data_IF_652864021960
#
_entry.id   IF_652864021960
#
_cell.length_a   1.000
_cell.length_b   1.000
_cell.length_c   1.000
_cell.angle_alpha   90.00
_cell.angle_beta   90.00
_cell.angle_gamma   90.00
#
_symmetry.space_group_name_H-M   'P 1'
#
loop_
_entity.id
_entity.type
_entity.pdbx_description
1 polymer ?
#
# COMPACT_ATOMS: atom_id res chain seq x y z
N UNK A 1 -46.59 33.54 2.74
CA UNK A 1 -45.78 32.88 3.31
C UNK A 1 -45.17 31.84 2.03
N UNK A 2 -43.85 31.49 1.85
CA UNK A 2 -43.47 30.74 0.10
C UNK A 2 -42.84 29.75 0.63
N UNK A 3 -43.45 28.58 0.40
CA UNK A 3 -42.90 27.15 0.81
C UNK A 3 -42.12 27.13 0.89
N UNK A 4 -40.98 26.56 1.02
CA UNK A 4 -39.49 26.14 0.55
C UNK A 4 -39.91 24.57 -0.06
N UNK A 5 -39.41 24.26 -0.88
CA UNK A 5 -39.57 22.75 -1.63
C UNK A 5 -38.33 22.25 -1.59
N UNK A 6 -38.34 20.76 -1.09
CA UNK A 6 -37.31 19.84 -0.74
C UNK A 6 -36.34 19.53 -1.85
N UNK A 7 -36.15 20.04 -3.08
CA UNK A 7 -35.98 19.99 -4.09
C UNK A 7 -34.73 21.13 -4.63
N UNK A 8 -34.28 21.64 -3.95
CA UNK A 8 -33.78 23.03 -4.19
C UNK A 8 -32.56 22.50 -4.86
N UNK A 9 -32.34 21.64 -6.16
CA UNK A 9 -30.99 21.46 -6.75
C UNK A 9 -29.76 22.48 -6.72
N UNK A 10 -29.75 23.82 -6.53
CA UNK A 10 -29.04 24.75 -7.04
C UNK A 10 -27.89 25.00 -5.98
N UNK A 11 -28.28 24.86 -4.66
CA UNK A 11 -27.31 24.57 -3.67
C UNK A 11 -26.09 23.45 -3.73
N UNK A 12 -26.07 21.99 -5.22
CA UNK A 12 -25.39 21.76 -4.93
C UNK A 12 -24.41 21.88 -6.34
N UNK A 13 -24.21 22.62 -6.83
CA UNK A 13 -24.12 22.78 -8.44
C UNK A 13 -22.19 23.71 -8.05
N UNK A 14 -22.48 24.06 -7.02
CA UNK A 14 -20.88 24.94 -6.98
C UNK A 14 -19.83 24.01 -6.48
N UNK A 15 -19.07 23.47 -6.69
CA UNK A 15 -17.85 23.11 -6.68
C UNK A 15 -16.72 23.70 -6.08
N UNK A 16 -16.65 23.67 -5.24
CA UNK A 16 -15.24 24.44 -4.29
C UNK A 16 -13.86 24.96 -4.79
N UNK A 17 -13.99 26.51 -4.84
CA UNK A 17 -12.81 26.80 -5.68
C UNK A 17 -11.51 26.13 -4.97
N UNK A 18 -10.82 25.17 -5.15
CA UNK A 18 -9.90 24.87 -4.25
C UNK A 18 -8.53 25.83 -4.57
N UNK A 19 -8.30 26.67 -4.25
CA UNK A 19 -7.04 27.75 -4.44
C UNK A 19 -6.12 26.47 -3.57
N UNK A 20 -5.16 25.86 -4.63
CA UNK A 20 -4.17 25.41 -4.46
C UNK A 20 -3.30 26.21 -4.27
N UNK A 21 -3.11 26.32 -2.64
CA UNK A 21 -1.73 26.85 -2.38
C UNK A 21 -0.48 25.97 -2.43
N UNK A 22 0.20 26.75 -4.23
CA UNK A 22 1.32 26.01 -4.34
C UNK A 22 2.62 26.08 -3.62
N UNK A 23 2.81 25.37 -2.63
CA UNK A 23 4.05 25.67 -1.97
C UNK A 23 5.55 25.46 -2.53
N UNK A 24 6.01 26.65 -2.84
CA UNK A 24 7.24 26.83 -3.32
C UNK A 24 8.14 25.95 -2.96
N UNK A 25 8.08 25.79 -1.35
CA UNK A 25 9.18 24.77 -0.39
C UNK A 25 9.60 23.79 -1.24
N UNK A 26 9.05 22.77 -2.01
CA UNK A 26 8.85 21.83 -2.90
C UNK A 26 9.70 21.71 -4.01
N UNK A 27 10.06 23.11 -4.49
CA UNK A 27 11.19 23.35 -5.70
C UNK A 27 12.54 23.28 -5.05
N UNK A 28 12.80 23.58 -3.68
CA UNK A 28 14.41 23.18 -3.88
C UNK A 28 14.87 21.96 -3.42
N UNK A 29 15.32 21.83 -4.50
CA UNK A 29 16.72 20.45 -4.86
C UNK A 29 17.97 21.39 -4.58
N UNK A 30 18.61 21.20 -3.57
CA UNK A 30 19.61 20.84 -2.57
C UNK A 30 20.65 20.89 -3.99
N UNK A 31 21.40 21.51 -4.65
CA UNK A 31 22.18 21.73 -5.65
C UNK A 31 23.40 22.04 -5.10
N UNK A 32 24.19 20.48 -4.28
CA UNK A 32 25.40 20.93 -3.68
C UNK A 32 26.70 20.80 -4.78
N UNK A 33 26.92 21.95 -5.15
CA UNK A 33 28.07 22.34 -6.27
C UNK A 33 29.47 21.48 -5.54
N UNK A 34 29.37 20.63 -6.44
CA UNK A 34 31.10 19.84 -6.41
C UNK A 34 31.97 20.52 -6.71
N UNK A 35 32.69 21.60 -6.30
CA UNK A 35 34.12 22.08 -6.41
C UNK A 35 35.05 21.64 -7.35
N UNK A 36 35.33 21.67 -8.36
CA UNK A 36 36.56 21.07 -8.67
C UNK A 36 37.75 21.71 -8.46
N UNK A 37 38.33 21.09 -7.99
CA UNK A 37 39.84 20.81 -7.74
C UNK A 37 41.18 20.31 -7.94
N UNK A 38 41.94 20.35 -8.52
CA UNK A 38 43.23 19.80 -8.99
C UNK A 38 43.49 18.62 -9.20
N UNK A 39 43.71 18.28 -10.23
CA UNK A 39 44.79 17.47 -10.85
C UNK A 39 46.51 17.48 -10.00
N UNK A 40 47.00 16.30 -9.70
CA UNK A 40 48.63 16.02 -9.34
C UNK A 40 48.94 14.45 -9.89
N UNK A 41 49.64 14.49 -11.39
CA UNK A 41 50.14 13.12 -11.92
C UNK A 41 50.16 11.57 -10.84
N UNK A 42 49.84 11.05 -11.87
CA UNK A 42 50.17 9.43 -11.66
C UNK A 42 51.79 9.14 -11.47
N UNK A 43 52.12 7.79 -11.45
CA UNK A 43 51.73 6.12 -12.08
C UNK A 43 51.97 5.10 -10.97
N UNK A 44 51.41 3.96 -10.92
CA UNK A 44 51.32 2.84 -11.71
C UNK A 44 50.15 1.60 -11.87
N UNK A 45 49.97 0.94 -12.15
CA UNK A 45 49.08 -0.33 -12.61
C UNK A 45 48.86 -1.13 -11.37
N UNK A 46 48.42 -2.56 -11.26
CA UNK A 46 47.49 -2.92 -12.59
C UNK A 46 46.14 -2.86 -12.72
N UNK A 47 44.92 -2.66 -14.28
CA UNK A 47 43.85 -3.37 -14.14
C UNK A 47 42.91 -4.07 -13.19
N UNK A 48 42.38 -2.74 -12.24
CA UNK A 48 40.80 -2.74 -11.72
C UNK A 48 39.90 -3.13 -12.83
N UNK A 49 40.22 -4.58 -13.26
CA UNK A 49 38.72 -4.73 -13.91
C UNK A 49 37.29 -4.04 -13.39
N UNK A 50 36.81 -2.87 -14.50
CA UNK A 50 35.85 -2.26 -14.22
C UNK A 50 35.00 -3.45 -15.43
N UNK A 51 33.73 -3.56 -14.39
CA UNK A 51 32.77 -4.69 -14.64
C UNK A 51 32.16 -5.39 -13.98
N UNK A 52 32.49 -5.20 -12.03
CA UNK A 52 31.51 -6.41 -11.46
C UNK A 52 30.19 -5.34 -11.21
N UNK A 53 29.75 -5.95 -12.29
CA UNK A 53 28.38 -5.77 -12.82
C UNK A 53 27.52 -6.38 -11.45
N UNK A 54 26.84 -5.99 -10.50
CA UNK A 54 26.30 -6.34 -9.34
C UNK A 54 24.99 -7.00 -10.36
N UNK A 55 24.83 -7.95 -10.29
CA UNK A 55 24.21 -9.30 -11.03
C UNK A 55 23.65 -9.99 -9.51
N UNK A 56 22.94 -8.47 -8.52
CA UNK A 56 21.39 -8.64 -7.57
C UNK A 56 20.57 -8.56 -8.41
N UNK A 57 20.31 -10.23 -9.43
CA UNK A 57 18.80 -9.78 -9.52
C UNK A 57 17.82 -9.40 -8.19
N UNK A 58 17.49 -8.07 -8.65
CA UNK A 58 16.75 -7.47 -8.07
C UNK A 58 15.46 -7.80 -8.44
N UNK A 59 14.74 -9.34 -8.34
CA UNK A 59 13.04 -9.98 -8.34
C UNK A 59 12.37 -9.19 -6.97
N UNK A 60 12.49 -7.78 -7.47
CA UNK A 60 11.37 -6.69 -7.21
C UNK A 60 10.25 -7.31 -8.07
N UNK A 61 10.12 -8.52 -8.14
CA UNK A 61 8.39 -9.11 -8.40
C UNK A 61 7.57 -8.29 -7.54
N UNK A 62 7.07 -7.19 -8.40
CA UNK A 62 5.77 -6.73 -7.60
C UNK A 62 4.96 -8.13 -6.72
N UNK A 63 4.11 -8.48 -5.63
CA UNK A 63 3.40 -9.94 -5.11
C UNK A 63 2.68 -9.66 -6.34
N UNK A 64 2.41 -11.22 -7.22
CA UNK A 64 1.39 -11.19 -8.05
C UNK A 64 0.00 -11.42 -7.13
N UNK A 65 -0.01 -11.46 -5.74
CA UNK A 65 -0.93 -11.68 -4.94
C UNK A 65 -2.00 -10.66 -5.54
N UNK A 66 -2.70 -10.40 -5.98
CA UNK A 66 -4.21 -9.44 -6.02
C UNK A 66 -4.29 -9.42 -4.50
N UNK A 67 -4.28 -10.34 -3.72
CA UNK A 67 -5.09 -10.59 -2.45
C UNK A 67 -4.57 -11.97 -1.47
N UNK A 68 -4.96 -11.55 -0.22
CA UNK A 68 -4.04 -12.86 0.73
C UNK A 68 -4.77 -12.46 2.01
N UNK A 69 -4.63 -13.47 2.97
CA UNK A 69 -5.15 -13.07 4.30
C UNK A 69 -4.30 -12.82 5.23
N UNK A 70 -4.58 -12.12 6.00
CA UNK A 70 -3.26 -11.05 7.45
C UNK A 70 -3.89 -11.48 8.69
N UNK A 71 -3.29 -11.61 9.76
CA UNK A 71 -3.27 -11.25 10.92
C UNK A 71 -3.22 -10.45 11.57
N UNK A 72 -3.84 -9.65 12.40
CA UNK A 72 -3.94 -8.14 12.86
C UNK A 72 -4.28 -8.34 14.02
N UNK A 73 -3.20 -7.42 15.26
CA UNK A 73 -3.77 -7.52 16.49
C UNK A 73 -5.05 -6.43 16.77
N UNK A 74 -5.02 -6.38 18.12
CA UNK A 74 -6.23 -5.30 18.49
C UNK A 74 -6.06 -5.33 20.23
N UNK A 75 -6.01 -4.16 20.78
CA UNK A 75 -6.08 -4.28 22.33
C UNK A 75 -6.97 -3.66 23.02
N UNK A 76 -7.60 -4.38 23.48
CA UNK A 76 -9.04 -4.23 24.14
C UNK A 76 -8.81 -4.24 25.69
N UNK A 77 -9.05 -3.39 26.50
CA UNK A 77 -9.05 -3.86 28.12
C UNK A 77 -7.98 -4.49 28.20
N UNK A 78 -6.29 -4.08 27.80
CA UNK A 78 -5.47 -3.91 28.82
C UNK A 78 -4.85 -5.87 27.74
N UNK A 79 -5.83 -6.16 26.96
CA UNK A 79 -5.94 -7.61 26.27
C UNK A 79 -5.32 -7.63 24.96
N UNK A 80 -4.43 -8.16 24.41
CA UNK A 80 -4.72 -8.57 23.00
C UNK A 80 -5.14 -9.59 22.32
N UNK A 81 -6.09 -9.02 21.39
CA UNK A 81 -6.77 -9.57 20.48
C UNK A 81 -6.26 -10.03 19.17
N UNK A 82 -6.18 -11.41 18.66
CA UNK A 82 -6.07 -11.39 17.41
C UNK A 82 -7.12 -11.76 16.39
N UNK A 83 -7.29 -11.42 15.18
CA UNK A 83 -7.93 -11.85 14.41
C UNK A 83 -7.38 -12.09 12.93
N UNK A 84 -8.60 -12.64 11.83
CA UNK A 84 -8.00 -12.68 10.54
C UNK A 84 -8.68 -11.73 10.35
N UNK A 85 -8.17 -11.02 9.15
CA UNK A 85 -8.75 -10.70 7.94
C UNK A 85 -8.34 -10.47 6.31
N UNK A 86 -9.19 -11.03 5.69
CA UNK A 86 -8.75 -11.01 4.08
C UNK A 86 -8.74 -9.40 3.66
N UNK A 87 -7.70 -9.38 2.58
CA UNK A 87 -7.46 -8.32 1.97
C UNK A 87 -7.48 -8.40 0.41
N UNK A 88 -7.62 -7.30 -0.48
CA UNK A 88 -7.31 -7.28 -1.89
C UNK A 88 -6.91 -6.03 -2.01
N UNK A 89 -6.23 -6.08 -3.26
CA UNK A 89 -6.29 -4.85 -4.66
C UNK A 89 -7.10 -4.85 -5.50
N UNK A 90 -7.97 -3.51 -5.64
CA UNK A 90 -8.59 -3.21 -6.76
C UNK A 90 -8.53 -1.97 -7.09
N UNK A 91 -7.44 -1.98 -8.61
CA UNK A 91 -6.74 -0.72 -9.00
C UNK A 91 -5.73 -0.93 -8.34
N UNK A 92 -5.78 0.38 -7.47
CA UNK A 92 -4.66 1.33 -6.83
C UNK A 92 -5.39 1.14 -5.43
N UNK A 93 -6.41 0.96 -5.01
CA UNK A 93 -6.97 1.06 -3.48
C UNK A 93 -7.00 -0.39 -2.93
N UNK A 94 -6.53 -0.60 -1.57
CA UNK A 94 -6.55 -1.57 -0.76
C UNK A 94 -7.89 -1.81 -0.24
N UNK A 95 -8.48 -3.43 -0.20
CA UNK A 95 -9.72 -3.25 0.44
C UNK A 95 -9.67 -4.35 1.43
N UNK A 96 -10.34 -4.70 2.34
CA UNK A 96 -10.12 -5.66 3.35
C UNK A 96 -11.51 -6.01 4.27
N UNK A 97 -11.43 -7.23 4.63
CA UNK A 97 -12.91 -7.70 5.66
C UNK A 97 -12.24 -8.37 6.41
N UNK A 98 -12.95 -8.11 7.46
CA UNK A 98 -12.95 -9.17 8.75
C UNK A 98 -13.16 -10.45 8.65
N UNK A 99 -12.44 -11.39 8.66
CA UNK A 99 -13.09 -13.21 8.85
C UNK A 99 -13.78 -13.17 10.60
N UNK A 100 -14.82 -13.46 10.36
CA UNK A 100 -15.95 -13.63 11.51
C UNK A 100 -15.29 -14.82 12.15
N UNK A 101 -15.57 -15.20 13.41
CA UNK A 101 -15.11 -16.68 13.99
C UNK A 101 -14.63 -16.18 15.17
N UNK A 102 -14.41 -14.69 15.71
CA UNK A 102 -13.71 -14.66 16.82
C UNK A 102 -12.06 -14.15 17.00
N UNK A 103 -11.32 -14.70 17.80
CA UNK A 103 -9.86 -14.38 18.26
C UNK A 103 -9.25 -15.57 16.59
N UNK A 104 -8.07 -15.44 16.87
CA UNK A 104 -7.31 -16.19 15.39
C UNK A 104 -7.45 -18.17 16.80
N UNK A 105 -7.32 -18.19 17.89
CA UNK A 105 -7.35 -19.31 18.85
C UNK A 105 -8.85 -20.15 18.88
N UNK A 106 -9.84 -19.61 18.36
CA UNK A 106 -11.16 -19.95 17.58
C UNK A 106 -11.02 -21.17 16.45
N UNK A 107 -11.78 -22.00 16.76
CA UNK A 107 -11.53 -23.66 16.20
C UNK A 107 -12.57 -22.68 14.75
N UNK A 108 -13.76 -21.55 14.56
CA UNK A 108 -14.54 -21.40 13.75
C UNK A 108 -13.94 -20.70 12.82
N UNK A 109 -12.82 -19.45 14.00
CA UNK A 109 -11.94 -18.57 12.93
C UNK A 109 -11.10 -19.16 11.46
N UNK A 110 -10.39 -20.51 12.47
CA UNK A 110 -9.64 -21.51 11.85
C UNK A 110 -9.69 -21.72 10.51
N UNK A 111 -10.81 -22.53 10.50
CA UNK A 111 -11.65 -23.18 9.78
C UNK A 111 -12.10 -22.15 8.74
N UNK A 112 -12.58 -21.03 9.15
CA UNK A 112 -12.74 -19.77 7.87
C UNK A 112 -12.15 -19.47 7.46
N UNK A 113 -10.83 -19.33 8.15
CA UNK A 113 -9.29 -18.93 7.58
C UNK A 113 -8.80 -20.08 6.05
N UNK A 114 -8.64 -21.03 6.71
CA UNK A 114 -8.45 -22.41 5.62
C UNK A 114 -9.61 -22.14 4.83
N UNK A 115 -10.83 -22.00 4.93
CA UNK A 115 -11.76 -21.95 3.31
C UNK A 115 -11.19 -20.67 2.42
N UNK A 116 -10.54 -19.30 3.35
CA UNK A 116 -10.79 -19.16 2.48
C UNK A 116 -9.08 -18.96 1.45
N UNK A 117 -7.83 -19.85 2.63
CA UNK A 117 -6.56 -19.83 2.12
C UNK A 117 -7.27 -20.65 0.87
N UNK A 118 -8.05 -22.08 1.08
CA UNK A 118 -8.46 -22.76 -0.24
C UNK A 118 -8.85 -22.42 -1.49
N UNK A 119 -9.59 -21.50 -1.38
CA UNK A 119 -10.66 -20.66 -2.14
C UNK A 119 -9.24 -19.82 -2.84
N UNK A 120 -8.05 -19.07 -2.20
CA UNK A 120 -7.41 -18.32 -2.85
C UNK A 120 -6.33 -19.40 -4.27
N UNK A 121 -6.05 -20.97 -3.47
CA UNK A 121 -5.44 -21.55 -3.90
C UNK A 121 -6.23 -22.41 -5.14
N UNK A 122 -7.45 -22.04 -5.24
CA UNK A 122 -8.11 -22.29 -6.28
C UNK A 122 -8.56 -21.22 -7.20
N UNK A 123 -7.77 -20.21 -7.15
CA UNK A 123 -7.94 -19.05 -7.71
C UNK A 123 -9.00 -18.54 -7.68
N UNK A 124 -9.93 -18.35 -6.92
CA UNK A 124 -10.96 -17.26 -6.68
C UNK A 124 -11.30 -16.00 -6.70
N UNK A 125 -12.00 -15.30 -7.76
CA UNK A 125 -11.02 -13.77 -7.64
C UNK A 125 -12.28 -13.06 -6.01
N UNK A 126 -11.99 -11.95 -5.82
CA UNK A 126 -12.19 -11.37 -4.26
C UNK A 126 -13.75 -11.49 -3.91
N UNK A 127 -14.42 -11.06 -5.70
CA UNK A 127 -15.95 -11.18 -5.26
C UNK A 127 -16.43 -12.03 -5.06
N UNK A 128 -16.07 -13.40 -4.82
CA UNK A 128 -16.77 -14.38 -4.47
C UNK A 128 -16.39 -14.86 -3.30
N UNK A 129 -15.32 -14.68 -2.20
CA UNK A 129 -14.65 -15.06 -0.93
C UNK A 129 -15.03 -13.66 -0.18
N UNK A 130 -15.27 -12.63 -0.46
CA UNK A 130 -16.52 -11.41 0.22
C UNK A 130 -17.56 -11.80 0.77
N UNK A 131 -18.15 -12.85 0.19
CA UNK A 131 -19.59 -13.11 0.40
C UNK A 131 -20.04 -14.02 1.60
#
# INVERSE_FOLDING_TARGET
>A
MKQTTLFDLEQFTTPPVINSAYDRSWDKTETVANTVLEQTSEPSKPDSTVLEQAITDTNKSAPEQSHWVEKYRVVRYHQEHYYYRYLWMSGRKLHHVHIPGGNVRSQIAQCRNQMVENALAAGKLPVEIEK
#
